data_IF_407496176048
#
_entry.id   IF_407496176048
#
_cell.length_a   1.000
_cell.length_b   1.000
_cell.length_c   1.000
_cell.angle_alpha   90.00
_cell.angle_beta   90.00
_cell.angle_gamma   90.00
#
_symmetry.space_group_name_H-M   'P 1'
#
loop_
_entity.id
_entity.type
_entity.pdbx_description
1 polymer ?
#
# COMPACT_ATOMS: atom_id res chain seq x y z
N UNK A 1 -11.10 -14.26 -4.03
CA UNK A 1 -10.16 -14.28 -3.08
C UNK A 1 -9.62 -13.14 -1.79
N UNK A 2 -10.06 -13.01 -0.76
CA UNK A 2 -9.71 -12.26 -0.17
C UNK A 2 -8.48 -12.16 0.55
N UNK A 3 -7.96 -10.97 -0.51
CA UNK A 3 -6.44 -10.45 -0.24
C UNK A 3 -6.16 -9.91 1.50
N UNK A 4 -5.20 -10.27 2.13
CA UNK A 4 -5.33 -9.85 3.80
C UNK A 4 -3.96 -9.00 3.86
N UNK A 5 -4.40 -7.70 3.94
CA UNK A 5 -3.39 -6.58 4.30
C UNK A 5 -2.69 -6.43 6.01
N UNK A 6 -1.79 -6.45 5.91
CA UNK A 6 -1.08 -6.25 7.20
C UNK A 6 -0.16 -4.89 7.46
N UNK A 7 -0.42 -4.09 8.38
CA UNK A 7 0.45 -3.31 8.75
C UNK A 7 2.02 -3.34 9.20
N UNK A 8 1.80 -4.72 9.88
CA UNK A 8 2.99 -5.02 10.57
C UNK A 8 3.86 -6.05 9.45
N UNK A 9 4.93 -5.77 9.16
CA UNK A 9 5.77 -6.68 8.85
C UNK A 9 6.16 -8.03 9.51
N UNK A 10 5.93 -9.23 9.59
CA UNK A 10 6.64 -9.89 10.08
C UNK A 10 8.40 -9.93 10.08
N UNK A 11 8.79 -9.93 11.30
CA UNK A 11 10.67 -10.19 11.39
C UNK A 11 10.88 -11.10 10.83
N UNK A 12 10.31 -12.12 10.28
CA UNK A 12 11.13 -13.18 9.62
C UNK A 12 11.38 -12.87 7.91
N UNK A 13 10.48 -11.86 7.58
CA UNK A 13 10.38 -10.95 6.11
C UNK A 13 11.22 -9.97 5.91
N UNK A 14 11.70 -9.48 7.07
CA UNK A 14 11.90 -8.20 7.13
C UNK A 14 13.70 -7.87 6.46
N UNK A 15 14.56 -9.00 6.35
CA UNK A 15 15.53 -9.08 5.55
C UNK A 15 15.43 -8.72 4.03
N UNK A 16 14.24 -9.63 3.78
CA UNK A 16 13.42 -9.92 2.41
C UNK A 16 13.17 -8.25 2.06
N UNK A 17 12.31 -8.02 2.63
CA UNK A 17 11.59 -6.46 2.51
C UNK A 17 12.37 -5.71 2.26
N UNK A 18 13.57 -5.54 3.30
CA UNK A 18 14.75 -4.72 3.32
C UNK A 18 15.66 -4.16 1.59
N UNK A 19 15.32 -5.87 1.56
CA UNK A 19 16.74 -6.15 0.19
C UNK A 19 15.62 -5.40 -1.06
N UNK A 20 14.15 -5.33 -1.00
CA UNK A 20 12.91 -5.15 -2.04
C UNK A 20 12.85 -3.62 -2.05
N UNK A 21 12.83 -3.19 -0.75
CA UNK A 21 12.23 -1.52 -0.62
C UNK A 21 13.66 -0.77 -1.20
N UNK A 22 14.67 -0.86 -0.93
CA UNK A 22 16.08 -0.95 -0.71
C UNK A 22 16.34 -0.98 -2.70
N UNK A 23 16.12 -2.37 -3.72
CA UNK A 23 15.88 -2.35 -4.74
C UNK A 23 15.24 -0.88 -5.47
N UNK A 24 13.74 -1.15 -4.77
CA UNK A 24 13.11 0.30 -5.46
C UNK A 24 13.52 1.41 -5.56
N UNK A 25 14.04 1.88 -4.36
CA UNK A 25 14.54 3.08 -4.45
C UNK A 25 15.88 3.76 -5.17
N UNK A 26 16.51 2.36 -5.68
CA UNK A 26 17.28 2.73 -6.53
C UNK A 26 16.61 2.44 -8.37
N UNK A 27 15.60 2.05 -8.05
CA UNK A 27 15.00 1.95 -9.43
C UNK A 27 14.11 3.53 -9.87
N UNK A 28 14.08 3.67 -11.18
CA UNK A 28 13.38 4.72 -12.34
C UNK A 28 12.12 4.92 -11.47
N UNK A 29 11.37 4.14 -11.13
CA UNK A 29 9.93 4.13 -10.29
C UNK A 29 9.51 5.08 -9.52
N UNK A 30 11.00 5.03 -8.25
CA UNK A 30 10.98 5.89 -6.95
C UNK A 30 10.92 7.36 -7.46
N UNK A 31 11.20 7.66 -8.85
CA UNK A 31 11.38 9.35 -9.47
C UNK A 31 12.08 10.37 -8.38
N UNK A 32 12.98 9.46 -7.49
CA UNK A 32 13.83 10.39 -6.79
C UNK A 32 13.65 11.01 -5.34
N UNK A 33 12.27 10.17 -4.90
CA UNK A 33 11.38 9.54 -3.69
C UNK A 33 12.28 8.62 -2.71
N UNK A 34 11.80 8.77 -1.32
CA UNK A 34 12.20 7.90 -0.94
C UNK A 34 11.03 7.32 -0.12
N UNK A 35 10.98 5.60 -0.82
CA UNK A 35 9.64 5.05 -0.09
C UNK A 35 10.14 4.09 1.09
N UNK A 36 9.47 3.93 1.77
CA UNK A 36 9.35 3.22 3.17
C UNK A 36 8.12 1.78 2.57
N UNK A 37 8.37 1.33 3.47
CA UNK A 37 7.20 0.25 3.73
C UNK A 37 6.10 0.33 4.64
N UNK A 38 5.09 0.38 4.31
CA UNK A 38 3.94 1.13 5.50
C UNK A 38 3.07 -0.63 5.66
N UNK A 39 2.68 -1.05 4.82
CA UNK A 39 2.34 -2.56 4.87
C UNK A 39 2.77 -3.88 3.52
N UNK A 40 2.03 -4.82 4.10
CA UNK A 40 2.52 -5.78 3.64
C UNK A 40 1.21 -6.94 3.14
N UNK A 41 1.25 -7.76 1.80
CA UNK A 41 -0.19 -8.12 1.63
C UNK A 41 0.32 -9.34 1.42
N UNK A 42 -1.11 -10.98 2.01
CA UNK A 42 -1.05 -12.14 1.94
C UNK A 42 0.57 -12.59 2.53
N UNK A 43 1.48 -11.54 3.86
CA UNK A 43 2.31 -12.56 4.57
C UNK A 43 2.58 -13.38 4.69
N UNK A 44 1.88 -14.42 5.34
CA UNK A 44 1.19 -16.06 5.27
C UNK A 44 1.80 -16.57 4.49
N UNK A 45 1.80 -16.26 3.00
CA UNK A 45 2.00 -16.79 1.47
C UNK A 45 3.89 -16.83 1.31
N UNK A 46 4.43 -15.39 1.95
CA UNK A 46 5.52 -15.39 1.96
C UNK A 46 6.41 -16.10 3.39
N UNK A 47 5.40 -15.93 3.99
CA UNK A 47 6.36 -16.48 5.54
C UNK A 47 6.32 -18.60 5.42
N UNK A 48 5.17 -18.63 4.42
CA UNK A 48 4.98 -20.53 4.13
C UNK A 48 6.24 -20.77 3.09
N UNK A 49 6.91 -19.71 2.32
CA UNK A 49 7.72 -19.86 1.64
C UNK A 49 7.73 -19.50 -0.51
N UNK A 50 6.94 -18.36 -0.32
CA UNK A 50 6.84 -17.93 -1.53
C UNK A 50 7.97 -17.13 -1.72
N UNK A 51 8.54 -17.14 -2.82
CA UNK A 51 9.72 -15.81 -3.34
C UNK A 51 9.04 -14.49 -3.16
N UNK A 52 7.58 -14.66 -3.25
CA UNK A 52 6.66 -13.18 -3.97
C UNK A 52 6.26 -12.60 -2.44
N UNK A 53 6.72 -10.75 -2.21
CA UNK A 53 6.48 -10.11 -1.62
C UNK A 53 5.46 -9.28 -2.15
N UNK A 54 4.17 -8.69 -1.82
CA UNK A 54 3.20 -7.87 -2.06
C UNK A 54 3.44 -6.63 -1.21
N UNK A 55 3.93 -5.67 -1.12
CA UNK A 55 4.48 -4.47 -0.60
C UNK A 55 3.42 -3.00 -0.84
N UNK A 56 3.12 -2.94 0.38
CA UNK A 56 2.38 -1.09 0.01
C UNK A 56 3.66 -0.24 0.67
N UNK A 57 4.60 0.23 -0.35
CA UNK A 57 5.14 1.28 -0.28
C UNK A 57 4.61 2.90 -0.18
N UNK A 58 4.89 3.85 0.69
CA UNK A 58 4.73 4.88 0.66
C UNK A 58 6.29 6.10 0.77
N UNK A 59 5.99 7.41 0.22
CA UNK A 59 7.07 8.06 -0.50
C UNK A 59 6.33 9.15 -0.65
N UNK A 60 7.08 10.66 0.21
CA UNK A 60 6.20 11.73 0.00
C UNK A 60 4.35 12.11 0.42
N UNK A 61 3.70 11.87 -0.87
CA UNK A 61 2.73 12.00 -1.48
C UNK A 61 1.75 11.25 -2.04
N UNK A 62 3.08 9.99 -2.32
CA UNK A 62 2.74 8.37 -3.49
C UNK A 62 2.49 7.52 -2.32
N UNK A 63 1.64 6.67 -2.63
CA UNK A 63 1.52 4.74 -2.03
C UNK A 63 1.37 4.21 -3.19
N UNK A 64 2.00 3.51 -3.37
CA UNK A 64 1.59 2.16 -4.03
C UNK A 64 1.83 0.69 -4.00
N UNK A 65 1.09 -0.19 -4.43
CA UNK A 65 1.16 -1.30 -4.14
C UNK A 65 1.89 -1.80 -5.38
N UNK A 66 3.42 -2.66 -4.82
CA UNK A 66 3.91 -3.13 -6.06
C UNK A 66 4.54 -4.40 -5.08
N UNK A 67 4.76 -5.54 -6.38
CA UNK A 67 4.61 -6.96 -6.13
C UNK A 67 6.34 -7.36 -6.54
N UNK A 68 7.22 -7.74 -5.91
CA UNK A 68 8.54 -8.33 -5.57
C UNK A 68 8.51 -9.66 -6.02
N UNK A 69 9.38 -10.17 -6.85
CA UNK A 69 10.45 -11.62 -6.79
C UNK A 69 11.76 -11.47 -6.07
N UNK A 70 11.44 -11.97 -4.77
CA UNK A 70 12.84 -12.07 -3.73
C UNK A 70 13.44 -13.46 -3.60
N UNK A 71 14.20 -13.64 -4.01
CA UNK A 71 14.98 -15.23 -4.14
C UNK A 71 16.69 -15.29 -3.60
N UNK A 72 16.99 -15.93 -2.91
CA UNK A 72 18.21 -16.28 -2.34
C UNK A 72 17.99 -16.11 -1.17
N UNK A 73 19.63 -15.94 0.05
CA UNK A 73 20.00 -16.09 1.20
C UNK A 73 20.30 -14.64 1.48
N UNK A 74 19.86 -14.13 3.02
CA UNK A 74 20.96 -12.50 3.31
C UNK A 74 21.95 -13.11 3.75
N UNK A 75 22.61 -11.71 3.10
CA UNK A 75 22.40 -10.63 2.44
C UNK A 75 22.69 -10.62 1.09
N UNK A 76 22.70 -11.88 0.71
CA UNK A 76 22.36 -11.83 -1.27
C UNK A 76 20.75 -12.51 -1.60
N UNK A 77 20.61 -11.49 -1.71
CA UNK A 77 19.35 -11.42 -2.61
C UNK A 77 19.23 -10.85 -4.03
N UNK A 78 18.58 -11.58 -4.70
CA UNK A 78 17.91 -11.38 -5.49
C UNK A 78 16.58 -10.74 -6.15
N UNK A 79 16.40 -9.47 -6.29
CA UNK A 79 15.26 -8.64 -6.32
C UNK A 79 14.95 -8.63 -8.22
N UNK A 80 13.38 -8.71 -8.29
CA UNK A 80 12.89 -8.16 -9.27
C UNK A 80 11.74 -7.99 -9.28
N UNK A 81 10.69 -7.04 -10.02
CA UNK A 81 9.42 -6.56 -10.07
C UNK A 81 8.77 -7.64 -10.64
N UNK A 82 7.67 -8.47 -9.97
CA UNK A 82 6.59 -9.47 -10.43
C UNK A 82 5.00 -8.60 -10.86
N UNK A 83 5.45 -7.35 -10.70
CA UNK A 83 4.47 -6.17 -11.77
C UNK A 83 3.92 -7.17 -13.08
N UNK A 84 3.04 -7.52 -12.83
CA UNK A 84 2.07 -8.06 -14.04
C UNK A 84 0.89 -7.14 -13.64
N UNK A 85 1.38 -5.21 -13.27
CA UNK A 85 0.57 -4.75 -13.32
C UNK A 85 0.35 -4.26 -15.06
N UNK A 86 -0.78 -4.03 -15.27
CA UNK A 86 -1.21 -3.65 -16.73
C UNK A 86 -1.14 -2.04 -16.16
N UNK A 87 -0.40 -1.28 -16.76
CA UNK A 87 -0.27 0.05 -16.88
C UNK A 87 -2.19 0.38 -17.08
N UNK A 88 -2.76 0.57 -15.70
CA UNK A 88 -3.53 1.16 -15.66
C UNK A 88 -3.80 2.43 -15.90
N UNK A 89 -2.77 3.27 -17.12
CA UNK A 89 -2.78 4.39 -17.53
C UNK A 89 -4.74 4.79 -17.53
N UNK A 90 -4.71 5.34 -16.24
CA UNK A 90 -6.37 5.76 -15.84
C UNK A 90 -7.04 4.38 -15.45
N UNK A 91 -7.20 4.45 -13.49
CA UNK A 91 -8.34 4.19 -13.04
C UNK A 91 -8.00 5.01 -11.73
N UNK A 92 -9.67 5.31 -11.39
CA UNK A 92 -9.99 6.32 -10.98
C UNK A 92 -9.75 7.60 -10.09
N UNK A 93 -9.59 8.72 -9.92
CA UNK A 93 -9.45 9.24 -9.17
C UNK A 93 -10.61 8.94 -7.93
N UNK A 94 -10.56 8.52 -7.03
CA UNK A 94 -11.14 8.04 -6.00
C UNK A 94 -12.55 9.60 -5.92
N UNK A 95 -14.21 9.10 -6.78
CA UNK A 95 -14.73 10.28 -6.76
C UNK A 95 -15.10 10.74 -5.67
N UNK A 96 -13.95 12.06 -5.16
CA UNK A 96 -14.21 12.60 -3.71
C UNK A 96 -15.52 13.13 -3.38
N UNK A 97 -16.63 12.78 -4.34
CA UNK A 97 -18.03 13.00 -4.32
C UNK A 97 -18.69 11.59 -3.36
N UNK A 98 -18.86 11.60 -2.06
CA UNK A 98 -19.62 10.56 -1.58
C UNK A 98 -20.66 9.83 -2.53
N UNK A 99 -21.23 9.01 -2.38
CA UNK A 99 -22.30 8.28 -3.08
C UNK A 99 -23.73 9.57 -3.04
N UNK A 100 -24.52 10.05 -3.96
CA UNK A 100 -25.45 11.04 -3.67
C UNK A 100 -26.23 10.35 -3.07
N UNK A 101 -26.35 10.91 -1.93
CA UNK A 101 -27.87 10.64 -0.88
C UNK A 101 -27.54 10.80 0.74
N UNK A 102 -27.57 9.86 1.43
CA UNK A 102 -27.86 10.28 3.18
C UNK A 102 -27.00 11.28 3.85
N UNK A 103 -25.95 11.44 3.02
CA UNK A 103 -24.68 12.45 3.61
C UNK A 103 -25.29 13.73 3.99
N UNK A 104 -26.02 14.40 3.42
CA UNK A 104 -26.63 15.91 3.43
C UNK A 104 -27.46 16.02 4.33
N UNK A 105 -28.52 15.26 4.91
CA UNK A 105 -29.57 15.21 5.72
C UNK A 105 -28.80 14.52 6.63
N UNK A 106 -27.70 13.62 6.98
CA UNK A 106 -26.93 13.30 8.20
C UNK A 106 -26.08 13.94 8.78
N UNK A 107 -25.12 14.85 7.76
CA UNK A 107 -24.65 16.21 8.12
C UNK A 107 -25.37 17.30 8.76
N UNK A 108 -27.01 17.56 8.35
CA UNK A 108 -27.42 18.72 8.89
C UNK A 108 -27.92 18.55 10.43
N UNK A 109 -28.27 16.93 10.34
CA UNK A 109 -28.63 16.42 11.53
C UNK A 109 -27.42 16.54 12.79
N UNK A 110 -26.27 16.40 12.24
CA UNK A 110 -25.38 16.05 12.92
C UNK A 110 -24.60 17.44 13.64
N UNK A 111 -25.05 18.55 12.63
CA UNK A 111 -24.41 19.76 12.81
C UNK A 111 -25.51 20.64 14.40
N UNK A 112 -26.54 20.01 13.95
CA UNK A 112 -27.89 20.63 14.63
C UNK A 112 -27.48 19.97 16.15
N UNK A 113 -26.80 19.17 16.52
CA UNK A 113 -26.38 18.05 17.49
C UNK A 113 -25.10 18.56 18.02
N UNK A 114 -24.33 19.24 17.54
CA UNK A 114 -22.92 19.67 18.12
C UNK A 114 -22.03 20.70 17.20
N UNK A 115 -21.60 21.48 18.71
CA UNK A 115 -20.45 22.78 18.68
C UNK A 115 -19.73 22.57 17.11
N UNK A 116 -19.36 21.33 16.57
CA UNK A 116 -18.59 21.52 15.71
C UNK A 116 -18.51 19.87 15.29
N UNK A 117 -18.54 19.92 14.37
CA UNK A 117 -17.97 17.85 13.42
C UNK A 117 -16.82 17.73 12.64
N UNK A 118 -16.01 16.58 13.05
CA UNK A 118 -14.70 16.65 11.91
C UNK A 118 -15.12 15.58 11.19
N UNK A 119 -15.14 16.10 10.15
CA UNK A 119 -14.90 14.94 8.66
C UNK A 119 -14.08 14.30 8.79
N UNK A 120 -13.41 13.16 8.60
CA UNK A 120 -12.11 12.55 8.61
C UNK A 120 -12.25 11.90 6.80
N UNK A 121 -11.78 12.61 6.11
CA UNK A 121 -11.91 11.73 4.53
C UNK A 121 -10.37 11.35 4.72
N UNK A 122 -10.00 9.91 4.44
CA UNK A 122 -8.68 8.89 4.41
C UNK A 122 -8.66 8.75 3.21
N UNK A 123 -7.46 9.03 2.38
CA UNK A 123 -6.75 8.69 1.58
C UNK A 123 -5.90 7.74 1.87
N UNK A 124 -5.83 6.63 1.02
CA UNK A 124 -4.34 5.45 1.52
C UNK A 124 -5.55 3.72 1.51
N UNK A 125 -4.92 3.09 0.76
CA UNK A 125 -5.27 1.93 1.29
C UNK A 125 -5.34 1.07 2.71
N UNK A 126 -6.44 0.24 2.71
CA UNK A 126 -6.53 -0.49 4.19
C UNK A 126 -5.89 -1.73 4.26
#
# INVERSE_FOLDING_TARGET
MNQQVSDTIPDALAPRVAAAVAWFNNSPDAAGSTFNVTGILDADNALKGSDELKLILCGGDRCEQRSFRVTGISPAFTVETSDNLPTQQGKPQAELDPPPGVRLAWLDNALAQHAFVVLLFYRGFW
#
